data_IF_220065953444
#
_entry.id   IF_220065953444
#
_cell.length_a   1.000
_cell.length_b   1.000
_cell.length_c   1.000
_cell.angle_alpha   90.00
_cell.angle_beta   90.00
_cell.angle_gamma   90.00
#
_symmetry.space_group_name_H-M   'P 1'
#
loop_
_entity.id
_entity.type
_entity.pdbx_description
1 polymer ?
#
# COMPACT_ATOMS: atom_id res chain seq x y z
N UNK A 1 18.04 6.39 3.62
CA UNK A 1 17.22 5.92 4.22
C UNK A 1 16.17 6.23 5.02
N UNK A 2 15.72 7.06 5.75
CA UNK A 2 14.67 7.03 6.61
C UNK A 2 13.22 6.38 6.85
N UNK A 3 12.59 5.97 8.18
CA UNK A 3 11.39 5.33 7.64
C UNK A 3 10.76 5.20 9.43
N UNK A 4 9.59 5.64 8.86
CA UNK A 4 8.11 5.18 10.32
C UNK A 4 8.52 4.23 11.35
N UNK A 5 8.95 4.46 12.69
CA UNK A 5 8.86 3.23 13.21
C UNK A 5 7.93 3.04 14.49
N UNK A 6 7.68 1.62 14.49
CA UNK A 6 6.63 1.13 14.87
C UNK A 6 5.60 1.33 14.75
N UNK A 7 4.50 1.75 15.20
CA UNK A 7 3.06 2.58 14.69
C UNK A 7 2.80 3.83 14.70
N UNK A 8 3.83 4.83 14.58
CA UNK A 8 4.12 6.12 14.22
C UNK A 8 3.44 6.62 13.44
N UNK A 9 2.31 6.29 12.55
CA UNK A 9 1.40 6.56 11.34
C UNK A 9 0.34 7.41 11.30
N UNK A 10 0.07 8.19 12.56
CA UNK A 10 -0.85 8.73 13.05
C UNK A 10 -0.47 10.56 12.86
N UNK A 11 -1.34 11.25 13.26
CA UNK A 11 -1.26 12.47 13.61
C UNK A 11 -0.29 13.01 14.29
N UNK A 12 0.32 12.55 15.49
CA UNK A 12 1.49 12.32 16.13
C UNK A 12 2.32 12.05 15.87
N UNK A 13 2.63 10.68 15.42
CA UNK A 13 3.84 9.45 14.88
C UNK A 13 4.14 10.57 13.44
N UNK A 14 3.32 10.68 12.89
CA UNK A 14 4.08 11.26 11.73
C UNK A 14 4.98 12.64 11.68
N UNK A 15 4.76 13.37 12.62
CA UNK A 15 5.75 14.87 12.83
C UNK A 15 6.72 14.25 13.28
N UNK A 16 7.12 13.31 14.22
CA UNK A 16 8.03 12.68 14.84
C UNK A 16 8.61 12.12 13.90
N UNK A 17 8.46 11.25 12.69
CA UNK A 17 8.87 10.47 12.00
C UNK A 17 10.09 11.50 11.19
N UNK A 18 8.76 12.80 10.62
CA UNK A 18 9.32 13.64 9.37
C UNK A 18 10.31 14.60 10.06
N UNK A 19 10.14 14.87 11.58
CA UNK A 19 11.35 15.46 12.56
C UNK A 19 12.92 14.55 12.42
N UNK A 20 12.89 13.33 12.39
CA UNK A 20 13.84 12.30 11.99
C UNK A 20 14.87 12.77 10.88
N UNK A 21 13.97 13.32 9.86
CA UNK A 21 14.77 13.44 8.26
C UNK A 21 15.87 14.71 8.65
N UNK A 22 17.07 14.36 7.63
CA UNK A 22 17.86 14.83 7.57
C UNK A 22 18.62 15.27 6.24
N UNK A 23 19.65 16.30 5.84
CA UNK A 23 20.51 15.90 4.32
C UNK A 23 20.95 15.10 3.80
N UNK A 24 21.48 14.50 4.94
CA UNK A 24 21.92 12.44 4.81
C UNK A 24 20.92 11.92 4.11
N UNK A 25 19.83 11.58 4.27
CA UNK A 25 18.35 11.29 4.04
C UNK A 25 18.61 10.95 2.42
N UNK A 26 18.26 10.21 1.94
CA UNK A 26 17.96 10.28 0.38
C UNK A 26 16.40 10.42 -0.33
N UNK A 27 16.02 9.26 0.71
CA UNK A 27 14.72 8.87 1.03
C UNK A 27 14.21 9.09 2.24
N UNK A 28 12.77 9.18 2.52
CA UNK A 28 12.24 8.77 3.71
C UNK A 28 10.80 8.20 3.15
N UNK A 29 10.29 7.14 3.90
CA UNK A 29 9.03 6.19 3.99
C UNK A 29 8.11 6.06 4.95
N UNK A 30 6.91 7.25 5.28
CA UNK A 30 6.31 7.44 5.65
C UNK A 30 4.70 6.65 5.75
N UNK A 31 4.71 5.76 6.64
CA UNK A 31 3.83 5.02 6.86
C UNK A 31 2.36 5.49 7.42
N UNK A 32 0.78 5.72 6.90
CA UNK A 32 0.36 6.41 7.46
C UNK A 32 -1.27 6.03 7.82
N UNK A 33 -1.17 6.11 9.10
CA UNK A 33 -2.85 5.64 8.99
C UNK A 33 -3.72 6.38 9.12
N UNK A 34 -5.35 5.89 8.72
CA UNK A 34 -6.50 6.31 9.61
C UNK A 34 -7.46 5.49 10.20
N UNK A 35 -8.09 6.38 11.26
CA UNK A 35 -9.18 5.89 12.26
C UNK A 35 -10.19 6.10 11.49
N UNK A 36 -10.03 8.00 10.81
CA UNK A 36 -11.74 8.12 10.10
C UNK A 36 -11.25 8.65 8.78
N UNK A 37 -12.38 9.47 8.12
CA UNK A 37 -12.67 9.70 6.93
C UNK A 37 -11.68 11.69 6.97
N UNK A 38 -10.61 11.62 6.29
CA UNK A 38 -9.94 12.97 6.07
C UNK A 38 -8.48 12.96 7.19
N UNK A 39 -8.16 11.81 7.51
CA UNK A 39 -7.07 11.60 8.56
C UNK A 39 -5.91 11.54 7.51
N UNK A 40 -5.94 10.53 6.50
CA UNK A 40 -5.20 10.60 5.13
C UNK A 40 -4.94 11.77 4.61
N UNK A 41 -6.08 12.59 4.06
CA UNK A 41 -5.51 13.86 3.63
C UNK A 41 -5.08 14.78 4.75
N UNK A 42 -5.61 14.84 5.54
CA UNK A 42 -4.42 15.41 6.45
C UNK A 42 -2.69 15.05 6.85
N UNK A 43 -2.94 13.83 7.13
CA UNK A 43 -1.11 13.51 6.73
C UNK A 43 -0.29 13.98 5.42
N UNK A 44 -0.77 13.73 4.52
CA UNK A 44 -0.27 13.94 3.37
C UNK A 44 -0.12 15.71 3.49
N UNK A 45 -0.75 16.50 4.19
CA UNK A 45 -0.40 18.24 4.33
C UNK A 45 0.66 17.83 4.89
N UNK A 46 1.17 17.29 5.49
CA UNK A 46 2.34 17.24 6.19
C UNK A 46 3.81 16.59 5.67
N UNK A 47 3.25 15.39 5.05
CA UNK A 47 4.70 14.59 4.85
C UNK A 47 4.61 14.97 3.09
N UNK A 48 3.83 15.55 2.15
CA UNK A 48 3.84 16.23 0.92
C UNK A 48 4.48 15.06 -0.26
N UNK A 49 3.95 13.65 -0.27
CA UNK A 49 5.17 12.37 -0.68
C UNK A 49 5.08 12.94 -1.91
N UNK A 50 6.30 12.22 -2.84
CA UNK A 50 6.59 12.22 -4.13
C UNK A 50 6.21 11.08 -4.72
N UNK A 51 5.66 10.17 -4.39
CA UNK A 51 5.25 8.89 -4.79
C UNK A 51 4.11 8.38 -3.21
N UNK A 52 2.80 7.75 -3.99
CA UNK A 52 2.46 7.01 -2.56
C UNK A 52 1.39 6.08 -3.04
N UNK A 53 2.01 4.83 -1.87
CA UNK A 53 1.50 3.86 -2.56
C UNK A 53 0.59 3.07 -1.63
N UNK A 54 -0.92 2.98 -1.84
CA UNK A 54 -2.25 2.27 -1.49
C UNK A 54 -1.93 0.74 -1.66
N UNK A 55 -1.70 -0.35 -0.40
CA UNK A 55 -1.53 -1.74 -0.49
C UNK A 55 -2.69 -2.07 -0.83
N UNK A 56 -3.42 -1.71 -0.19
CA UNK A 56 -4.75 -2.64 0.13
C UNK A 56 -6.32 -1.49 1.04
N UNK A 57 -7.29 -1.85 0.61
CA UNK A 57 -8.66 -1.12 1.24
C UNK A 57 -9.14 -2.46 1.56
N UNK A 58 -8.97 -3.20 2.92
CA UNK A 58 -10.07 -4.00 3.52
C UNK A 58 -10.33 -3.45 4.94
N UNK A 59 -11.47 -4.69 5.73
CA UNK A 59 -11.87 -4.29 6.64
C UNK A 59 -11.59 -4.30 7.98
N UNK A 60 -10.90 -3.17 8.27
CA UNK A 60 -10.04 -2.73 9.59
C UNK A 60 -10.84 -1.52 10.30
N UNK A 61 -11.18 -1.60 11.40
CA UNK A 61 -11.83 -0.68 12.10
C UNK A 61 -13.10 0.01 11.77
N UNK A 62 -14.26 -1.36 11.40
CA UNK A 62 -15.66 -1.21 11.38
C UNK A 62 -16.49 -0.74 11.72
N UNK A 63 -16.04 -0.22 13.08
CA UNK A 63 -16.71 0.83 14.16
C UNK A 63 -16.77 2.48 13.91
N UNK A 64 -15.49 2.59 13.03
CA UNK A 64 -15.32 3.98 12.33
C UNK A 64 -16.08 4.14 11.03
N UNK A 65 -16.68 3.33 10.40
CA UNK A 65 -16.79 3.23 8.88
C UNK A 65 -17.76 2.74 8.46
N UNK A 66 -18.58 3.37 8.09
CA UNK A 66 -20.11 3.00 7.23
C UNK A 66 -19.88 1.48 6.41
N UNK A 67 -19.07 1.17 5.74
CA UNK A 67 -19.05 0.04 4.95
C UNK A 67 -17.35 0.21 4.19
N UNK A 68 -16.76 -0.85 3.64
CA UNK A 68 -15.26 -0.98 3.45
C UNK A 68 -15.47 -0.10 2.22
N UNK A 69 -15.91 0.75 1.48
CA UNK A 69 -16.24 1.52 0.66
C UNK A 69 -15.71 3.07 0.99
N UNK A 70 -16.49 2.89 2.33
CA UNK A 70 -15.32 3.88 3.20
C UNK A 70 -14.17 4.30 3.41
N UNK A 71 -13.60 3.28 3.85
CA UNK A 71 -12.28 2.87 4.19
C UNK A 71 -11.77 2.96 2.95
N UNK A 72 -12.08 2.76 1.97
CA UNK A 72 -10.97 2.54 0.27
C UNK A 72 -10.90 4.09 0.06
N UNK A 73 -12.59 4.67 0.10
CA UNK A 73 -12.08 6.19 -0.27
C UNK A 73 -11.64 7.30 0.88
N UNK A 74 -10.86 6.61 2.17
CA UNK A 74 -10.45 7.22 3.27
C UNK A 74 -8.94 6.59 3.01
N UNK A 75 -8.46 5.68 2.65
CA UNK A 75 -7.15 5.26 2.16
C UNK A 75 -6.92 5.96 0.62
N UNK A 76 -7.38 6.05 -0.13
CA UNK A 76 -7.69 6.67 -1.16
C UNK A 76 -7.40 8.03 -1.85
N UNK A 77 -7.60 8.92 -0.01
CA UNK A 77 -7.22 10.34 0.27
C UNK A 77 -6.03 10.65 0.23
N UNK A 78 -5.10 8.83 0.28
CA UNK A 78 -3.42 9.58 -0.32
C UNK A 78 -3.22 10.18 -1.54
N UNK A 79 -3.75 9.33 -2.47
CA UNK A 79 -3.93 9.87 -3.86
C UNK A 79 -4.02 11.48 -4.52
N UNK A 80 -5.31 12.00 -3.86
CA UNK A 80 -5.44 13.65 -3.39
C UNK A 80 -4.49 14.13 -2.81
N UNK A 81 -3.65 14.04 -2.04
CA UNK A 81 -2.43 14.62 -1.76
C UNK A 81 -0.92 14.56 -2.47
N UNK A 82 -1.43 13.91 -3.93
CA UNK A 82 -0.19 13.96 -4.86
C UNK A 82 0.26 15.38 -5.31
N UNK A 83 0.90 15.56 -6.07
CA UNK A 83 1.63 16.76 -6.82
C UNK A 83 1.48 16.27 -8.15
N UNK A 84 1.26 17.09 -9.30
CA UNK A 84 1.31 16.23 -10.90
C UNK A 84 2.16 15.87 -11.07
N UNK A 85 3.50 15.65 -10.90
CA UNK A 85 4.81 14.79 -11.16
C UNK A 85 4.80 13.67 -9.79
N UNK A 86 3.74 13.62 -9.10
CA UNK A 86 3.90 12.67 -7.95
C UNK A 86 3.88 11.11 -8.64
N UNK A 87 4.24 10.39 -7.80
CA UNK A 87 3.79 9.14 -8.68
C UNK A 87 2.44 7.81 -7.57
N UNK A 88 1.52 7.96 -8.29
CA UNK A 88 0.50 6.47 -7.42
C UNK A 88 1.22 5.32 -7.81
N UNK A 89 0.96 4.54 -7.19
CA UNK A 89 1.19 3.08 -6.92
C UNK A 89 0.24 2.18 -6.66
N UNK A 90 -0.85 1.67 -7.13
CA UNK A 90 -2.16 1.34 -6.68
C UNK A 90 -2.00 -0.10 -6.66
N UNK A 91 -2.75 -1.00 -6.03
CA UNK A 91 -3.37 -2.52 -5.86
C UNK A 91 -3.89 -2.67 -7.12
N UNK A 92 -3.78 -2.67 -8.05
CA UNK A 92 -4.71 -3.35 -9.15
C UNK A 92 -6.09 -3.95 -9.17
N UNK A 93 -6.13 -5.00 -7.92
CA UNK A 93 -7.03 -6.06 -7.23
C UNK A 93 -7.62 -5.19 -6.62
N UNK A 94 -7.57 -3.85 -6.34
CA UNK A 94 -8.63 -2.94 -5.75
C UNK A 94 -9.86 -2.04 -6.29
N UNK A 95 -10.92 -2.52 -6.90
CA UNK A 95 -11.58 -1.76 -7.47
C UNK A 95 -11.95 -0.53 -7.07
N UNK A 96 -11.98 -0.16 -5.41
CA UNK A 96 -12.54 1.45 -5.22
C UNK A 96 -11.53 2.24 -4.98
N UNK A 97 -10.04 2.14 -5.56
CA UNK A 97 -8.90 2.86 -5.27
C UNK A 97 -9.11 4.33 -6.20
N UNK A 98 -9.68 5.19 -6.01
CA UNK A 98 -9.71 6.16 -6.64
C UNK A 98 -7.79 6.75 -7.21
N UNK A 99 -7.64 7.17 -8.61
CA UNK A 99 -6.40 7.72 -9.00
C UNK A 99 -5.96 8.90 -8.50
N UNK A 100 -6.85 9.65 -7.95
CA UNK A 100 -7.16 11.04 -7.83
C UNK A 100 -6.49 12.00 -9.06
N UNK A 101 -5.98 13.17 -8.70
CA UNK A 101 -5.27 13.84 -10.28
C UNK A 101 -4.08 13.42 -10.23
N UNK A 102 -3.09 12.56 -10.05
CA UNK A 102 -2.01 12.21 -10.43
C UNK A 102 -1.90 11.22 -11.94
N UNK A 103 -0.70 12.26 -12.19
CA UNK A 103 -0.95 11.74 -14.26
C UNK A 103 0.23 10.51 -14.29
N UNK A 104 0.70 9.80 -13.01
CA UNK A 104 1.49 9.04 -13.76
C UNK A 104 1.16 7.99 -12.60
N UNK A 105 0.33 6.59 -12.53
CA UNK A 105 -0.20 5.38 -11.83
C UNK A 105 0.56 4.23 -12.70
N UNK A 106 0.82 3.65 -11.57
CA UNK A 106 1.58 2.23 -11.45
C UNK A 106 0.97 1.46 -10.74
N UNK A 107 0.54 0.42 -11.44
CA UNK A 107 -0.80 -0.66 -10.75
C UNK A 107 0.41 -1.84 -10.81
N UNK A 108 0.04 -2.74 -9.63
CA UNK A 108 0.59 -3.94 -8.90
C UNK A 108 -0.58 -5.01 -8.43
N UNK A 109 -0.75 -6.03 -9.45
CA UNK A 109 -0.72 -6.88 -8.60
C UNK A 109 -0.18 -8.18 -8.09
N UNK A 110 -0.82 -8.51 -6.67
CA UNK A 110 0.29 -9.33 -5.85
C UNK A 110 0.22 -10.72 -6.83
N UNK A 111 -1.01 -11.39 -7.03
CA UNK A 111 -1.34 -12.65 -7.61
C UNK A 111 -2.46 -12.82 -7.88
N UNK A 112 -2.31 -12.85 -9.56
CA UNK A 112 -3.55 -13.92 -10.40
C UNK A 112 -4.52 -12.61 -11.02
N UNK A 113 -5.32 -11.35 -10.02
CA UNK A 113 -6.47 -10.95 -10.08
C UNK A 113 -6.15 -9.64 -11.58
N UNK A 114 -5.77 -9.00 -11.88
CA UNK A 114 -5.64 -8.14 -12.55
C UNK A 114 -4.29 -8.50 -13.77
N UNK A 115 -4.40 -9.21 -14.89
CA UNK A 115 -3.97 -8.42 -16.27
C UNK A 115 -3.76 -7.59 -17.12
N UNK A 116 -4.08 -6.36 -16.34
CA UNK A 116 -3.86 -5.27 -16.63
C UNK A 116 -2.69 -4.56 -15.74
N UNK A 117 -2.07 -4.96 -15.22
CA UNK A 117 -1.35 -4.42 -13.92
C UNK A 117 -0.14 -4.46 -14.74
N UNK A 118 0.88 -3.02 -14.36
CA UNK A 118 1.99 -2.94 -14.69
C UNK A 118 2.86 -3.77 -14.33
N UNK A 119 2.63 -4.64 -12.86
CA UNK A 119 3.87 -5.13 -12.48
C UNK A 119 3.19 -6.01 -11.56
N UNK A 120 3.13 -7.31 -12.20
CA UNK A 120 3.14 -8.72 -11.04
C UNK A 120 3.77 -9.85 -11.15
N UNK A 121 3.58 -10.90 -10.31
CA UNK A 121 4.12 -12.02 -9.59
C UNK A 121 3.80 -12.97 -10.50
N UNK A 122 4.18 -13.72 -11.05
CA UNK A 122 4.25 -15.02 -12.05
C UNK A 122 4.88 -16.15 -11.51
N UNK A 123 4.13 -17.15 -12.05
CA UNK A 123 5.11 -18.90 -11.75
C UNK A 123 5.78 -18.90 -10.08
N UNK A 124 4.49 -18.65 -9.52
CA UNK A 124 4.67 -17.35 -7.70
C UNK A 124 4.72 -19.70 -7.23
N UNK A 125 5.88 -19.85 -6.80
CA UNK A 125 6.33 -21.50 -5.73
C UNK A 125 6.42 -20.72 -4.20
N UNK A 126 5.26 -21.80 -3.57
CA UNK A 126 5.36 -21.23 -1.89
C UNK A 126 7.02 -22.67 -1.73
N UNK A 127 7.59 -22.40 -0.86
CA UNK A 127 8.27 -23.62 0.06
C UNK A 127 8.52 -22.82 1.61
N UNK A 128 7.09 -23.35 1.87
CA UNK A 128 6.85 -23.20 3.39
C UNK A 128 7.42 -22.03 4.07
N UNK A 129 8.00 -22.08 5.49
CA UNK A 129 8.74 -21.36 6.12
C UNK A 129 10.37 -20.89 5.43
N UNK A 130 10.33 -21.56 4.30
CA UNK A 130 11.81 -20.69 3.42
C UNK A 130 11.39 -19.62 2.58
N UNK A 131 10.04 -19.48 2.67
CA UNK A 131 9.68 -18.71 1.96
C UNK A 131 9.19 -18.78 0.68
N UNK A 132 8.90 -17.92 -0.55
CA UNK A 132 8.66 -17.63 -1.76
C UNK A 132 9.58 -17.45 -2.77
N UNK A 133 8.98 -18.04 -3.81
CA UNK A 133 9.55 -17.44 -5.14
C UNK A 133 8.82 -17.40 -6.07
N UNK A 134 9.09 -16.45 -7.45
CA UNK A 134 8.26 -16.31 -8.40
C UNK A 134 8.75 -15.52 -9.18
N UNK A 135 8.21 -14.87 -10.45
CA UNK A 135 8.96 -14.43 -11.66
C UNK A 135 7.54 -12.55 -11.51
N UNK A 136 8.89 -11.44 -11.13
CA UNK A 136 8.21 -10.51 -11.09
C UNK A 136 8.59 -9.82 -12.87
N UNK A 137 7.00 -9.42 -13.42
CA UNK A 137 7.24 -8.95 -14.55
C UNK A 137 6.65 -7.90 -14.42
N UNK A 138 7.46 -6.95 -15.50
CA UNK A 138 6.78 -5.36 -15.40
C UNK A 138 7.09 -4.95 -16.58
N UNK A 139 7.49 -3.80 -17.37
CA UNK A 139 7.24 -2.90 -18.63
C UNK A 139 8.88 -3.00 -19.28
N UNK A 140 9.88 -3.48 -18.25
CA UNK A 140 11.19 -3.96 -18.28
C UNK A 140 11.57 -5.29 -18.66
N UNK A 141 10.29 -6.19 -18.69
CA UNK A 141 10.96 -7.68 -18.89
C UNK A 141 10.41 -8.40 -17.54
N UNK A 142 10.81 -9.56 -17.43
CA UNK A 142 10.55 -10.52 -16.02
C UNK A 142 11.96 -10.53 -15.74
N UNK A 143 11.78 -10.64 -14.38
CA UNK A 143 12.80 -10.92 -13.58
C UNK A 143 12.95 -12.03 -12.39
N UNK A 144 13.43 -13.38 -11.93
CA UNK A 144 13.50 -14.08 -10.73
C UNK A 144 13.38 -13.29 -9.79
N UNK A 145 12.54 -13.49 -8.46
CA UNK A 145 12.52 -12.73 -7.14
C UNK A 145 12.00 -13.94 -6.32
N UNK A 146 13.14 -13.99 -5.21
CA UNK A 146 12.86 -14.91 -3.80
C UNK A 146 12.89 -14.24 -2.81
N UNK A 147 11.78 -14.44 -1.89
CA UNK A 147 11.31 -13.74 -0.72
C UNK A 147 12.04 -14.78 0.41
N UNK A 148 12.36 -14.67 1.57
CA UNK A 148 13.13 -15.45 2.67
C UNK A 148 12.06 -15.51 3.94
N UNK A 149 11.23 -14.79 3.33
CA UNK A 149 9.87 -14.70 4.16
C UNK A 149 8.73 -15.43 4.18
N UNK A 150 8.43 -16.42 5.22
CA UNK A 150 7.08 -16.80 4.88
C UNK A 150 6.01 -16.40 4.79
N UNK A 151 5.47 -15.90 3.20
CA UNK A 151 4.14 -15.32 3.10
C UNK A 151 2.85 -15.97 3.43
N UNK A 152 2.27 -15.29 4.41
CA UNK A 152 0.62 -16.17 4.27
C UNK A 152 0.02 -15.65 3.29
N UNK A 153 0.18 -16.30 2.16
CA UNK A 153 -1.19 -16.51 1.03
C UNK A 153 -2.49 -16.96 1.60
N UNK A 154 -3.36 -16.38 2.25
CA UNK A 154 -4.63 -16.93 2.53
C UNK A 154 -5.40 -16.67 1.35
N UNK A 155 -5.61 -17.71 0.26
CA UNK A 155 -5.79 -17.45 -0.91
C UNK A 155 -7.60 -17.43 -0.75
N UNK A 156 -8.37 -16.39 -1.27
CA UNK A 156 -9.48 -16.17 -1.43
C UNK A 156 -9.93 -17.25 -2.46
N UNK A 157 -10.70 -17.97 -2.66
CA UNK A 157 -11.37 -18.72 -3.79
C UNK A 157 -12.30 -16.84 -3.72
N UNK A 158 -12.86 -17.11 -5.06
CA UNK A 158 -13.82 -16.34 -5.82
C UNK A 158 -15.29 -16.19 -4.82
N UNK A 159 -15.52 -17.09 -4.10
CA UNK A 159 -16.40 -16.40 -3.12
C UNK A 159 -16.30 -16.18 -1.34
N UNK A 160 -15.15 -16.33 -1.02
CA UNK A 160 -14.87 -16.27 0.50
C UNK A 160 -14.95 -14.81 1.31
N UNK A 161 -15.98 -14.25 1.16
CA UNK A 161 -15.95 -12.68 1.86
C UNK A 161 -14.55 -12.73 3.59
N UNK A 162 -13.74 -11.86 2.79
CA UNK A 162 -13.13 -11.03 3.91
C UNK A 162 -13.21 -11.55 5.39
N UNK A 163 -12.01 -12.11 6.06
CA UNK A 163 -11.57 -11.60 7.45
C UNK A 163 -9.83 -11.65 7.19
N UNK A 164 -9.48 -10.51 7.26
CA UNK A 164 -8.09 -9.98 7.38
C UNK A 164 -7.99 -10.17 8.73
N UNK A 165 -7.06 -10.52 9.98
CA UNK A 165 -7.40 -9.94 11.14
C UNK A 165 -5.94 -9.50 10.79
N UNK A 166 -5.80 -8.31 10.92
CA UNK A 166 -4.32 -7.57 11.46
C UNK A 166 -3.93 -7.66 12.73
N UNK A 167 -2.99 -8.37 13.50
CA UNK A 167 -2.38 -8.65 14.67
C UNK A 167 -1.09 -7.71 14.24
N UNK A 168 -1.42 -6.61 14.59
CA UNK A 168 -0.41 -5.55 14.61
C UNK A 168 -0.79 -4.29 15.52
N UNK A 169 -0.31 -4.12 16.88
CA UNK A 169 -0.32 -2.80 17.59
C UNK A 169 0.29 -1.83 17.04
#
# INVERSE_FOLDING_TARGET
MHATSGNQNNELGVPVTLAGLTDAHRFGVIEMGAGRPGDIAYLCTLAAPDVAVCLNASAAHLENYVDVGAIAKTKGEIFEGLGRQSLAVMNADQEWLPAGESRQAIHVSDIWFSPDADYRATDVAHHGVEGVSFHLTGPMGTLPVSLNSPVSSTLPTRRQRWRWRSSWV
#
